data_IF_901925997097
#
_entry.id   IF_901925997097
#
_cell.length_a   1.000
_cell.length_b   1.000
_cell.length_c   1.000
_cell.angle_alpha   90.00
_cell.angle_beta   90.00
_cell.angle_gamma   90.00
#
_symmetry.space_group_name_H-M   'P 1'
#
loop_
_entity.id
_entity.type
_entity.pdbx_description
1 polymer ?
#
# COMPACT_ATOMS: atom_id res chain seq x y z
N UNK A 1 12.81 2.13 24.20
CA UNK A 1 12.02 3.19 23.37
C UNK A 1 12.86 3.18 22.35
N UNK A 2 11.96 2.72 21.39
CA UNK A 2 11.90 2.70 19.74
C UNK A 2 12.59 3.97 19.27
N UNK A 3 13.98 3.91 18.91
CA UNK A 3 14.31 5.10 17.56
C UNK A 3 13.89 5.36 16.62
N UNK A 4 13.52 6.51 16.22
CA UNK A 4 12.65 6.64 14.92
C UNK A 4 12.72 6.70 13.66
N UNK A 5 14.26 6.12 13.68
CA UNK A 5 14.67 5.31 12.41
C UNK A 5 13.94 3.63 12.36
N UNK A 6 13.91 2.77 13.22
CA UNK A 6 13.25 1.35 14.03
C UNK A 6 11.42 1.69 13.34
N UNK A 7 10.92 2.76 13.46
CA UNK A 7 9.54 3.51 13.42
C UNK A 7 9.79 3.22 12.11
N UNK A 8 10.45 4.20 11.64
CA UNK A 8 10.33 4.11 9.90
C UNK A 8 10.46 2.79 9.10
N UNK A 9 11.18 2.54 9.65
CA UNK A 9 11.46 1.10 9.09
C UNK A 9 10.27 -0.06 9.15
N UNK A 10 9.47 -0.04 10.26
CA UNK A 10 8.30 -0.54 10.01
C UNK A 10 7.53 -0.43 9.73
N UNK A 11 7.24 0.92 9.53
CA UNK A 11 5.92 2.41 8.87
C UNK A 11 6.20 1.64 7.41
N UNK A 12 7.63 1.44 6.75
CA UNK A 12 7.56 1.18 5.46
C UNK A 12 7.65 -0.50 5.25
N UNK A 13 7.72 -1.33 5.98
CA UNK A 13 8.17 -2.71 6.30
C UNK A 13 5.89 -2.37 6.38
N UNK A 14 5.34 -2.45 6.95
CA UNK A 14 3.60 -2.39 6.85
C UNK A 14 3.60 -1.85 5.44
N UNK A 15 3.77 -0.73 4.86
CA UNK A 15 3.42 -0.39 3.86
C UNK A 15 3.80 -1.01 2.51
N UNK A 16 4.99 -1.38 2.15
CA UNK A 16 5.37 -2.71 1.03
C UNK A 16 4.55 -4.13 1.69
N UNK A 17 4.18 -4.57 2.85
CA UNK A 17 2.96 -5.38 2.61
C UNK A 17 1.88 -5.31 1.96
N UNK A 18 0.94 -4.13 2.55
CA UNK A 18 0.01 -3.37 2.02
C UNK A 18 -0.14 -3.46 0.56
N UNK A 19 1.07 -2.74 -0.15
CA UNK A 19 1.34 -3.26 -1.48
C UNK A 19 1.21 -4.45 -2.24
N UNK A 20 1.50 -5.73 -1.59
CA UNK A 20 1.64 -6.91 -1.56
C UNK A 20 0.49 -7.25 -1.66
N UNK A 21 -0.29 -7.16 -0.72
CA UNK A 21 -1.73 -7.74 -0.82
C UNK A 21 -2.87 -7.23 -1.46
N UNK A 22 -2.53 -5.81 -1.95
CA UNK A 22 -3.20 -5.30 -3.05
C UNK A 22 -2.93 -6.00 -4.53
N UNK A 23 -1.52 -6.35 -4.58
CA UNK A 23 -1.69 -6.19 -5.56
C UNK A 23 -1.14 -7.77 -5.96
N UNK A 24 -1.40 -8.65 -4.90
CA UNK A 24 -2.04 -10.28 -5.22
C UNK A 24 -3.62 -10.23 -5.43
N UNK A 25 -4.56 -9.40 -5.10
CA UNK A 25 -5.71 -9.74 -5.32
C UNK A 25 -6.09 -8.94 -6.55
N UNK A 26 -6.98 -9.72 -7.38
CA UNK A 26 -7.44 -9.68 -8.83
C UNK A 26 -8.58 -8.48 -8.61
N UNK A 27 -9.16 -8.74 -7.41
CA UNK A 27 -10.61 -7.15 -7.38
C UNK A 27 -9.79 -6.06 -6.97
N UNK A 28 -8.86 -6.05 -6.07
CA UNK A 28 -8.31 -4.86 -5.40
C UNK A 28 -7.39 -4.02 -6.24
N UNK A 29 -6.42 -4.58 -6.94
CA UNK A 29 -5.36 -4.52 -7.61
C UNK A 29 -5.98 -3.46 -9.07
N UNK A 30 -7.12 -4.05 -10.10
CA UNK A 30 -7.46 -2.96 -10.82
C UNK A 30 -8.20 -1.85 -10.26
N UNK A 31 -8.69 -2.07 -9.04
CA UNK A 31 -9.47 -0.89 -8.18
C UNK A 31 -8.57 -0.25 -7.58
N UNK A 32 -7.93 -0.32 -7.68
CA UNK A 32 -6.01 0.87 -6.66
C UNK A 32 -5.86 1.59 -8.48
N UNK A 33 -5.52 0.48 -9.34
CA UNK A 33 -5.06 1.29 -10.63
C UNK A 33 -6.17 2.38 -10.92
N UNK A 34 -7.42 2.08 -11.26
CA UNK A 34 -8.27 2.77 -11.51
C UNK A 34 -8.66 3.88 -10.94
N UNK A 35 -8.29 4.23 -9.19
CA UNK A 35 -8.64 5.21 -8.07
C UNK A 35 -7.40 6.04 -8.64
N UNK A 36 -6.23 5.86 -8.76
CA UNK A 36 -5.15 6.18 -8.52
C UNK A 36 -3.89 7.06 -10.13
N UNK A 37 -4.95 6.23 -11.18
CA UNK A 37 -4.69 6.39 -12.20
C UNK A 37 -3.13 6.20 -13.02
N UNK A 38 -2.61 5.38 -12.06
CA UNK A 38 -1.07 4.85 -12.03
C UNK A 38 -1.88 3.28 -13.19
N UNK A 39 -0.61 2.89 -14.43
CA UNK A 39 -0.67 1.84 -14.72
C UNK A 39 0.30 0.96 -13.82
N UNK A 40 -0.63 -0.71 -13.86
CA UNK A 40 0.55 -2.04 -13.57
C UNK A 40 1.90 -2.09 -13.81
N UNK A 41 2.28 -1.90 -14.83
CA UNK A 41 3.79 -1.32 -15.66
C UNK A 41 4.45 -0.62 -14.68
N UNK A 42 3.96 0.26 -14.23
CA UNK A 42 4.40 1.62 -13.44
C UNK A 42 4.93 1.66 -11.99
N UNK A 43 3.86 0.50 -11.36
CA UNK A 43 3.67 0.36 -9.47
C UNK A 43 5.46 0.03 -9.54
N UNK A 44 6.23 -0.46 -9.80
CA UNK A 44 7.41 -0.36 -9.55
C UNK A 44 8.20 0.54 -9.32
N UNK A 45 8.06 1.11 -10.92
CA UNK A 45 8.83 2.59 -10.47
C UNK A 45 7.77 3.61 -9.00
N UNK A 46 6.67 3.87 -9.03
CA UNK A 46 5.95 4.33 -8.02
C UNK A 46 6.08 4.00 -7.17
N UNK A 47 6.77 2.91 -6.81
CA UNK A 47 7.26 2.56 -5.10
C UNK A 47 7.86 3.08 -4.54
N UNK A 48 9.11 3.48 -5.70
CA UNK A 48 9.82 4.20 -5.57
C UNK A 48 9.81 6.21 -5.14
N UNK A 49 8.34 6.55 -5.70
CA UNK A 49 8.19 7.50 -5.57
C UNK A 49 7.87 8.34 -3.94
N UNK A 50 7.99 9.17 -3.43
CA UNK A 50 7.63 9.64 -1.84
C UNK A 50 6.61 9.91 -2.32
N UNK A 51 5.23 9.07 -1.01
CA UNK A 51 4.25 9.11 -0.90
C UNK A 51 3.42 8.19 -1.71
N UNK A 52 3.85 7.43 -3.01
CA UNK A 52 2.76 5.86 -3.05
C UNK A 52 2.55 4.94 -2.10
N UNK A 53 3.50 4.62 -1.22
CA UNK A 53 3.15 3.67 -0.38
C UNK A 53 2.16 3.98 0.95
N UNK A 54 2.24 5.72 1.17
CA UNK A 54 1.33 6.28 1.97
C UNK A 54 -0.32 6.18 1.06
N UNK A 55 -0.04 6.35 -0.17
CA UNK A 55 -1.11 6.04 -1.06
C UNK A 55 -1.74 4.64 -1.00
N UNK A 56 -1.20 3.73 -0.76
CA UNK A 56 -1.61 2.67 -0.60
C UNK A 56 -2.78 2.07 0.45
N UNK A 57 -1.58 2.78 1.44
CA UNK A 57 -2.29 2.48 2.81
C UNK A 57 -3.86 3.06 2.69
N UNK A 58 -3.81 4.29 2.33
CA UNK A 58 -5.09 5.34 2.45
C UNK A 58 -6.17 4.01 1.25
N UNK A 59 -5.85 3.61 0.50
CA UNK A 59 -6.66 2.79 -0.32
C UNK A 59 -7.27 2.08 0.57
N UNK A 60 -6.39 1.16 0.99
CA UNK A 60 -6.83 -0.42 2.77
C UNK A 60 -7.84 0.38 3.10
N UNK A 61 -6.90 1.79 3.73
CA UNK A 61 -7.92 2.48 4.82
C UNK A 61 -9.27 2.70 4.68
N UNK A 62 -9.53 3.53 3.21
CA UNK A 62 -11.27 4.01 2.89
C UNK A 62 -12.26 2.97 2.59
N UNK A 63 -11.49 1.68 2.82
CA UNK A 63 -12.51 0.57 3.02
C UNK A 63 -12.27 -0.37 3.68
N UNK A 64 -13.60 -0.68 4.77
CA UNK A 64 -13.47 -1.11 6.36
C UNK A 64 -13.31 -2.89 6.04
N UNK A 65 -13.89 -3.05 4.84
CA UNK A 65 -13.58 -4.59 4.49
C UNK A 65 -12.22 -5.02 4.43
N UNK A 66 -11.86 -4.42 3.51
CA UNK A 66 -10.10 -4.29 2.41
C UNK A 66 -9.34 -4.40 4.22
N UNK A 67 -9.76 -3.04 4.61
CA UNK A 67 -8.88 -3.02 6.05
C UNK A 67 -8.39 -3.95 7.11
N UNK A 68 -10.06 -4.67 7.17
CA UNK A 68 -9.77 -5.59 8.50
C UNK A 68 -9.27 -7.02 8.02
N UNK A 69 -9.79 -7.26 6.58
CA UNK A 69 -8.34 -8.28 5.70
C UNK A 69 -7.24 -8.23 5.55
N UNK A 70 -6.64 -6.89 5.82
CA UNK A 70 -5.76 -7.05 5.69
C UNK A 70 -4.82 -6.62 7.01
N UNK A 71 -5.34 -6.22 8.35
CA UNK A 71 -5.04 -6.32 9.74
C UNK A 71 -5.12 -7.34 10.91
N UNK A 72 -6.17 -8.40 9.78
CA UNK A 72 -5.72 -9.75 10.29
C UNK A 72 -4.55 -11.10 9.76
#
# INVERSE_FOLDING_TARGET
MANAASMREEAETIAVKALGFVAADPELLPRFLAITGIEAHSIRQAAGEPGFLAGVLQFILAHEPTLMRFAE
#
